data_IF_839362576324
#
_entry.id   IF_839362576324
#
_cell.length_a   1.000
_cell.length_b   1.000
_cell.length_c   1.000
_cell.angle_alpha   90.00
_cell.angle_beta   90.00
_cell.angle_gamma   90.00
#
_symmetry.space_group_name_H-M   'P 1'
#
loop_
_entity.id
_entity.type
_entity.pdbx_description
1 polymer ?
#
# COMPACT_ATOMS: atom_id res chain seq x y z
N UNK A 1 2.73 47.30 0.29
CA UNK A 1 1.52 46.10 1.51
C UNK A 1 0.16 45.46 1.02
N UNK A 2 -0.27 46.02 0.07
CA UNK A 2 -2.01 45.39 -0.80
C UNK A 2 -0.77 44.17 -1.45
N UNK A 3 -0.39 44.10 -2.26
CA UNK A 3 0.09 42.96 -3.16
C UNK A 3 0.16 42.11 -1.91
N UNK A 4 0.71 42.04 -1.11
CA UNK A 4 1.36 40.66 -0.36
C UNK A 4 -0.19 40.60 0.75
N UNK A 5 -0.64 41.22 0.84
CA UNK A 5 -2.01 40.52 1.38
C UNK A 5 -3.20 39.92 0.57
N UNK A 6 -2.93 40.16 -0.58
CA UNK A 6 -3.57 40.06 -1.49
C UNK A 6 -3.53 38.30 -2.14
N UNK A 7 -2.23 38.30 -2.17
CA UNK A 7 -1.39 37.21 -2.06
C UNK A 7 -1.62 36.67 -0.92
N UNK A 8 -1.30 36.89 -0.10
CA UNK A 8 -2.02 35.66 1.52
C UNK A 8 -3.62 35.53 1.07
N UNK A 9 -4.55 35.93 0.66
CA UNK A 9 -6.09 35.74 0.53
C UNK A 9 -6.20 34.96 -0.25
N UNK A 10 -4.81 34.85 -1.68
CA UNK A 10 -5.69 33.87 -2.64
C UNK A 10 -4.85 32.47 -2.70
N UNK A 11 -3.98 32.77 -1.91
CA UNK A 11 -3.49 31.25 -1.49
C UNK A 11 -4.36 30.46 -0.37
N UNK A 12 -4.69 31.40 0.64
CA UNK A 12 -6.19 31.06 2.11
C UNK A 12 -7.04 30.03 1.35
N UNK A 13 -7.62 30.78 -0.08
CA UNK A 13 -8.48 30.82 -0.77
C UNK A 13 -8.07 29.16 -1.67
N UNK A 14 -7.52 28.94 -2.42
CA UNK A 14 -6.08 28.24 -3.05
C UNK A 14 -6.47 26.82 -1.89
N UNK A 15 -5.86 27.09 -0.75
CA UNK A 15 -5.67 26.04 0.12
C UNK A 15 -6.88 25.48 0.99
N UNK A 16 -7.94 26.36 0.70
CA UNK A 16 -9.43 25.91 1.01
C UNK A 16 -10.48 25.13 -0.16
N UNK A 17 -9.92 25.25 -1.37
CA UNK A 17 -10.69 24.92 -2.28
C UNK A 17 -10.62 23.31 -2.25
N UNK A 18 -11.34 22.84 -3.02
CA UNK A 18 -12.25 21.32 -2.93
C UNK A 18 -11.19 20.81 -3.42
N UNK A 19 -10.19 20.84 -4.61
CA UNK A 19 -9.05 20.16 -5.25
C UNK A 19 -8.26 19.96 -4.36
N UNK A 20 -7.67 21.27 -3.43
CA UNK A 20 -6.76 20.92 -2.35
C UNK A 20 -7.10 20.13 -0.81
N UNK A 21 -8.60 20.50 -0.45
CA UNK A 21 -9.00 19.29 0.27
C UNK A 21 -8.83 17.89 0.00
N UNK A 22 -9.19 17.96 -1.55
CA UNK A 22 -9.10 16.24 -2.02
C UNK A 22 -7.68 15.63 -2.24
N UNK A 23 -7.19 16.32 -2.11
CA UNK A 23 -5.41 15.99 -2.28
C UNK A 23 -4.95 15.29 -1.14
N UNK A 24 -5.37 16.40 0.08
CA UNK A 24 -5.10 15.86 1.14
C UNK A 24 -5.34 14.81 1.88
N UNK A 25 -6.78 14.54 1.98
CA UNK A 25 -7.70 13.01 1.65
C UNK A 25 -7.27 12.57 0.99
N UNK A 26 -6.56 12.37 0.28
CA UNK A 26 -6.14 11.14 -0.48
C UNK A 26 -4.51 11.12 -0.20
N UNK A 27 -3.39 11.92 0.33
CA UNK A 27 -2.40 11.80 0.65
C UNK A 27 -2.59 10.48 2.02
N UNK A 28 -3.50 11.21 3.14
CA UNK A 28 -3.89 10.82 4.49
C UNK A 28 -4.61 9.51 4.35
N UNK A 29 -5.29 9.04 3.14
CA UNK A 29 -5.40 7.80 2.87
C UNK A 29 -4.72 7.47 2.31
N UNK A 30 -3.56 7.23 1.76
CA UNK A 30 -2.65 6.31 1.64
C UNK A 30 -1.76 6.28 2.84
N UNK A 31 -1.11 7.21 3.83
CA UNK A 31 -0.33 7.35 4.95
C UNK A 31 -1.05 5.98 5.63
N UNK A 32 -2.57 5.90 5.84
CA UNK A 32 -3.54 5.53 6.89
C UNK A 32 -3.40 4.18 6.27
N UNK A 33 -3.60 3.38 4.96
CA UNK A 33 -2.98 2.24 4.95
C UNK A 33 -1.68 1.72 4.95
N UNK A 34 -0.32 2.35 4.61
CA UNK A 34 0.66 2.00 5.02
C UNK A 34 0.70 1.63 6.44
N UNK A 35 0.35 2.49 7.05
CA UNK A 35 0.40 2.29 8.79
C UNK A 35 -0.52 1.18 9.20
N UNK A 36 -1.79 0.86 8.47
CA UNK A 36 -2.55 -0.03 8.76
C UNK A 36 -1.99 -1.62 8.68
N UNK A 37 -1.09 -1.52 7.38
CA UNK A 37 -0.14 -2.66 6.95
C UNK A 37 0.88 -3.25 7.92
N UNK A 38 1.76 -2.16 8.46
CA UNK A 38 2.58 -1.78 9.66
C UNK A 38 2.16 -2.02 10.72
N UNK A 39 1.19 -2.06 11.34
CA UNK A 39 0.17 -2.38 12.26
C UNK A 39 -0.21 -3.41 12.70
N UNK A 40 -0.95 -4.56 11.34
CA UNK A 40 -1.48 -5.36 10.79
C UNK A 40 -0.01 -6.86 11.22
N UNK A 41 0.99 -6.45 10.51
CA UNK A 41 2.51 -7.35 10.89
C UNK A 41 3.14 -7.16 12.20
N UNK A 42 3.41 -6.14 12.51
CA UNK A 42 3.72 -5.95 14.29
C UNK A 42 2.83 -6.67 15.02
N UNK A 43 1.57 -6.78 14.60
CA UNK A 43 0.81 -7.86 15.98
C UNK A 43 1.03 -9.53 15.78
N UNK A 44 1.62 -10.06 14.64
CA UNK A 44 2.41 -10.95 14.41
C UNK A 44 3.59 -11.26 14.76
N UNK A 45 4.34 -10.41 15.12
CA UNK A 45 5.72 -10.06 15.25
C UNK A 45 6.64 -9.99 13.86
N UNK A 46 5.99 -9.59 12.91
CA UNK A 46 6.48 -9.43 11.84
C UNK A 46 6.99 -8.40 11.66
N UNK A 47 7.99 -7.82 11.72
CA UNK A 47 9.08 -6.45 12.11
C UNK A 47 8.83 -5.78 10.44
N UNK A 48 8.42 -4.80 10.75
CA UNK A 48 8.01 -4.18 9.04
C UNK A 48 8.53 -2.83 9.88
N UNK A 49 8.56 -1.45 8.63
CA UNK A 49 8.79 -0.63 8.88
C UNK A 49 8.07 0.80 7.76
N UNK A 50 7.56 1.50 7.74
CA UNK A 50 6.97 2.41 7.02
C UNK A 50 8.12 3.41 6.08
N UNK A 51 8.10 3.30 4.94
CA UNK A 51 9.42 4.20 4.04
C UNK A 51 8.83 5.72 3.71
N UNK A 52 9.61 6.85 4.33
CA UNK A 52 8.85 8.04 4.41
C UNK A 52 9.89 8.46 2.83
N UNK A 53 8.51 9.36 2.10
CA UNK A 53 8.96 10.05 1.23
C UNK A 53 8.38 8.78 -0.06
N UNK A 54 7.91 7.74 0.32
CA UNK A 54 7.80 6.73 -0.50
C UNK A 54 7.30 7.53 -1.88
N UNK A 55 7.86 6.75 -3.22
CA UNK A 55 7.48 7.21 -4.90
C UNK A 55 8.12 8.99 -5.03
N UNK A 56 8.44 9.99 -4.31
CA UNK A 56 8.63 11.00 -4.39
C UNK A 56 10.23 11.02 -4.16
N UNK A 57 10.87 10.36 -3.82
CA UNK A 57 12.50 10.25 -4.19
C UNK A 57 12.58 8.91 -5.31
N UNK A 58 13.17 9.43 -6.34
CA UNK A 58 13.61 8.65 -7.46
C UNK A 58 15.07 7.98 -7.02
N UNK A 59 14.95 7.51 -5.68
CA UNK A 59 16.31 6.44 -5.52
C UNK A 59 15.52 5.08 -5.06
N UNK A 60 16.13 3.90 -5.43
CA UNK A 60 15.64 2.66 -4.85
C UNK A 60 15.47 2.66 -3.78
N UNK A 61 16.21 3.18 -2.65
CA UNK A 61 15.87 3.09 -1.30
C UNK A 61 14.88 3.27 -0.72
N UNK A 62 14.16 4.32 -1.48
CA UNK A 62 12.91 5.12 -0.76
C UNK A 62 11.61 4.90 -2.21
N UNK A 63 11.84 3.35 -2.98
CA UNK A 63 10.74 3.27 -4.01
C UNK A 63 9.59 2.41 -3.76
N UNK A 64 9.67 1.95 -2.44
CA UNK A 64 8.40 1.24 -1.91
C UNK A 64 7.90 2.18 -0.93
N UNK A 65 6.59 1.10 -0.39
CA UNK A 65 5.61 1.91 0.47
C UNK A 65 6.10 1.04 2.38
N UNK A 66 6.22 0.60 2.51
CA UNK A 66 6.58 -0.56 3.48
C UNK A 66 7.62 -1.44 3.38
N UNK A 67 8.58 -1.66 3.85
CA UNK A 67 9.74 -2.68 4.33
C UNK A 67 10.04 -3.73 5.28
N UNK A 68 10.16 -4.73 5.02
CA UNK A 68 10.17 -5.84 5.96
C UNK A 68 11.39 -5.70 6.48
N UNK A 69 12.05 -6.24 7.80
CA UNK A 69 13.36 -6.48 8.32
C UNK A 69 14.30 -7.51 7.26
N UNK A 70 13.62 -8.04 6.06
CA UNK A 70 14.04 -9.22 5.80
C UNK A 70 14.46 -8.68 4.23
N UNK A 71 14.30 -7.56 4.20
CA UNK A 71 14.66 -6.24 3.05
C UNK A 71 13.59 -6.70 1.78
N UNK A 72 12.60 -7.36 2.14
CA UNK A 72 11.39 -7.48 1.16
C UNK A 72 10.44 -6.35 1.39
N UNK A 73 10.11 -5.64 0.08
CA UNK A 73 9.38 -4.45 -0.31
C UNK A 73 8.01 -4.63 -0.85
N UNK A 74 7.10 -4.10 -0.22
CA UNK A 74 5.31 -3.71 -0.18
C UNK A 74 5.12 -2.41 -0.44
N UNK A 75 4.53 -2.97 -1.52
CA UNK A 75 3.13 -1.51 -2.27
C UNK A 75 1.97 -1.80 -1.73
N UNK A 76 1.71 -0.58 -0.85
CA UNK A 76 0.41 -0.67 -0.83
C UNK A 76 -1.34 0.16 -1.54
N UNK A 77 -1.75 -0.62 -1.38
CA UNK A 77 -2.66 -0.25 -2.26
C UNK A 77 -4.14 -0.17 -1.67
N UNK A 78 -5.13 0.99 -0.94
CA UNK A 78 -6.12 1.03 -1.04
C UNK A 78 -7.39 1.91 -1.77
N UNK A 79 -8.05 1.30 -2.69
CA UNK A 79 -9.17 1.73 -3.89
C UNK A 79 -10.43 1.00 -3.53
N UNK A 80 -11.07 2.10 -3.66
CA UNK A 80 -13.15 2.07 -3.67
C UNK A 80 -13.49 0.91 -4.80
N UNK A 81 -12.70 0.57 -6.06
CA UNK A 81 -13.07 -0.09 -6.97
C UNK A 81 -11.67 -0.91 -7.35
N UNK A 82 -11.91 -1.28 -8.51
CA UNK A 82 -10.66 -1.97 -9.55
C UNK A 82 -10.23 -3.16 -9.18
N UNK A 83 -10.40 -3.76 -7.42
CA UNK A 83 -9.73 -4.19 -6.74
C UNK A 83 -10.68 -5.59 -6.85
N UNK A 84 -11.86 -5.80 -6.74
CA UNK A 84 -13.30 -6.04 -6.98
C UNK A 84 -12.79 -7.93 -7.65
N UNK A 85 -12.68 -7.67 -9.16
CA UNK A 85 -12.62 -9.04 -10.01
C UNK A 85 -11.16 -9.78 -8.83
N UNK A 86 -10.17 -9.45 -8.47
CA UNK A 86 -8.86 -10.30 -7.69
C UNK A 86 -9.88 -10.69 -6.30
N UNK A 87 -10.76 -10.15 -5.38
CA UNK A 87 -11.42 -10.41 -4.51
C UNK A 87 -12.49 -11.64 -5.06
N UNK A 88 -13.09 -11.63 -6.28
CA UNK A 88 -14.22 -12.31 -6.56
C UNK A 88 -13.66 -13.55 -7.30
N UNK A 89 -11.70 -13.30 -7.54
CA UNK A 89 -11.62 -14.77 -7.57
C UNK A 89 -11.04 -15.65 -6.83
N UNK A 90 -10.52 -15.01 -5.69
CA UNK A 90 -10.59 -15.76 -4.44
C UNK A 90 -11.27 -16.03 -3.90
N UNK A 91 -13.00 -15.96 -3.86
CA UNK A 91 -13.86 -15.97 -3.90
C UNK A 91 -15.01 -17.07 -3.95
N UNK A 92 -14.26 -17.11 -5.29
CA UNK A 92 -15.30 -18.44 -5.80
C UNK A 92 -15.02 -19.51 -5.99
N UNK A 93 -13.96 -20.30 -5.30
CA UNK A 93 -14.03 -21.64 -4.42
C UNK A 93 -13.30 -21.60 -3.25
N UNK A 94 -14.67 -21.89 -2.05
CA UNK A 94 -14.39 -21.74 -1.19
C UNK A 94 -13.22 -22.60 -0.53
N UNK A 95 -12.62 -23.61 -1.22
CA UNK A 95 -11.71 -24.72 -0.86
C UNK A 95 -10.33 -24.23 -1.44
N UNK A 96 -10.45 -22.67 -2.11
CA UNK A 96 -8.81 -22.47 -2.88
C UNK A 96 -8.12 -21.25 -2.31
N UNK A 97 -7.18 -21.56 -1.75
CA UNK A 97 -6.22 -20.42 -0.69
C UNK A 97 -5.43 -19.46 -1.82
N UNK A 98 -5.46 -19.42 -2.88
CA UNK A 98 -4.76 -18.89 -3.84
C UNK A 98 -4.91 -18.61 -5.14
N UNK A 99 -5.16 -17.34 -5.90
CA UNK A 99 -4.86 -17.40 -7.29
C UNK A 99 -3.69 -17.08 -7.80
N UNK A 100 -3.38 -18.16 -8.69
CA UNK A 100 -2.31 -17.77 -9.73
C UNK A 100 -2.85 -17.40 -11.54
N UNK A 101 -2.38 -16.19 -11.12
CA UNK A 101 -2.58 -15.41 -12.83
C UNK A 101 -1.07 -15.04 -13.30
N UNK A 102 -1.28 -15.06 -14.81
CA UNK A 102 -0.28 -14.47 -15.57
C UNK A 102 -1.49 -13.69 -16.72
N UNK A 103 -0.68 -12.71 -17.82
CA UNK A 103 -1.25 -12.42 -18.80
C UNK A 103 -1.08 -13.49 -19.85
N UNK A 104 -1.83 -13.46 -21.31
CA UNK A 104 -1.86 -14.83 -22.00
C UNK A 104 -0.42 -14.21 -22.91
N UNK A 105 0.31 -14.90 -23.27
CA UNK A 105 1.23 -14.90 -23.95
C UNK A 105 2.36 -14.65 -23.11
N UNK A 106 2.02 -14.08 -21.83
CA UNK A 106 3.52 -14.03 -20.72
C UNK A 106 3.78 -15.05 -19.76
N UNK A 107 4.39 -15.94 -20.74
CA UNK A 107 4.62 -17.45 -19.95
C UNK A 107 5.18 -17.29 -18.52
N UNK A 108 6.46 -16.72 -18.33
CA UNK A 108 6.60 -16.49 -17.32
C UNK A 108 6.78 -15.49 -16.08
N UNK A 109 5.84 -14.54 -16.55
CA UNK A 109 5.19 -14.02 -15.31
C UNK A 109 4.14 -14.49 -14.50
N UNK A 110 4.48 -15.23 -13.77
CA UNK A 110 2.90 -15.53 -13.01
C UNK A 110 3.27 -15.05 -11.15
N UNK A 111 1.92 -14.15 -11.48
CA UNK A 111 1.45 -13.23 -10.19
C UNK A 111 0.86 -14.44 -9.29
N UNK A 112 1.24 -14.48 -8.17
CA UNK A 112 0.39 -15.22 -6.50
C UNK A 112 -0.59 -14.14 -5.92
N UNK A 113 -1.67 -13.89 -5.90
CA UNK A 113 -2.46 -13.72 -5.18
C UNK A 113 -3.19 -14.40 -3.77
N UNK A 114 -3.28 -13.89 -2.42
CA UNK A 114 -3.38 -14.47 -1.52
C UNK A 114 -3.96 -14.29 -0.52
N UNK A 115 -4.40 -13.91 0.50
CA UNK A 115 -5.38 -13.65 1.88
C UNK A 115 -4.03 -13.38 3.02
N UNK A 116 -4.21 -12.19 3.46
CA UNK A 116 -3.38 -11.83 4.36
C UNK A 116 -2.83 -12.61 5.57
N UNK A 117 -3.84 -13.43 6.04
CA UNK A 117 -3.68 -14.86 7.01
C UNK A 117 -2.59 -15.74 6.61
N UNK A 118 -3.02 -15.95 5.25
CA UNK A 118 -1.79 -16.91 4.82
C UNK A 118 -0.60 -16.47 4.49
N UNK A 119 -0.12 -15.14 3.91
CA UNK A 119 1.21 -14.48 3.89
C UNK A 119 1.44 -14.27 5.05
N UNK A 120 1.13 -13.81 6.26
CA UNK A 120 1.69 -13.68 7.68
C UNK A 120 2.27 -15.47 7.88
N UNK A 121 1.34 -16.55 7.94
CA UNK A 121 1.42 -17.55 8.03
C UNK A 121 3.21 -18.31 7.24
N UNK A 122 2.72 -18.00 6.12
CA UNK A 122 4.24 -18.37 5.36
C UNK A 122 5.47 -17.22 5.88
N UNK A 123 5.25 -16.03 6.43
CA UNK A 123 6.17 -15.37 6.56
C UNK A 123 6.87 -15.74 8.01
N UNK A 124 5.95 -16.02 9.12
CA UNK A 124 6.40 -16.76 10.44
C UNK A 124 7.21 -17.88 10.36
N UNK A 125 6.36 -18.76 9.43
CA UNK A 125 7.49 -20.11 8.84
C UNK A 125 8.79 -19.69 8.31
N UNK A 126 9.02 -18.93 7.34
CA UNK A 126 10.50 -18.25 7.07
C UNK A 126 11.11 -17.94 7.85
N UNK A 127 10.75 -17.03 8.62
CA UNK A 127 11.65 -16.62 9.75
C UNK A 127 12.06 -17.14 10.56
N UNK A 128 11.00 -18.74 11.08
CA UNK A 128 11.11 -19.23 12.16
C UNK A 128 10.87 -18.88 13.57
N UNK A 129 9.72 -17.90 13.26
CA UNK A 129 8.78 -17.32 14.46
C UNK A 129 7.95 -18.66 14.82
N UNK A 130 7.20 -18.96 14.04
CA UNK A 130 6.28 -20.14 13.67
C UNK A 130 7.04 -21.68 13.73
N UNK A 131 7.12 -22.55 14.19
CA UNK A 131 7.98 -23.98 14.02
C UNK A 131 6.69 -25.32 14.00
#
# INVERSE_FOLDING_TARGET
MQQREERKAKKKELKNSEASKRGKRAKRKGWEGETEVVKLLEKYNIKAERVPLSGMLKSEKYSCDVLLENGKRIEVKRRKSGLKTIQNWLDEDPNSNYVFFREDGNKSNWIVIMPIEEFIELTQKAEGIMK
#
